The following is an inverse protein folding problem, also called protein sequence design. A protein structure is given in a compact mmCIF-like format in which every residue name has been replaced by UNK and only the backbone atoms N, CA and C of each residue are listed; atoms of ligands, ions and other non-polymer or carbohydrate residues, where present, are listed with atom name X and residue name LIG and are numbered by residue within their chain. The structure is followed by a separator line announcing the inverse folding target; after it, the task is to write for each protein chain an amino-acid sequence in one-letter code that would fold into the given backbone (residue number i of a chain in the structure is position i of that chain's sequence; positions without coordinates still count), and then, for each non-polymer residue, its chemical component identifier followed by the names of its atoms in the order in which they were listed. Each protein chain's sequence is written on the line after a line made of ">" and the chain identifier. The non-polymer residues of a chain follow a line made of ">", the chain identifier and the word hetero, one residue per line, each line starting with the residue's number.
data_IF_954413054203
#
_entry.id   IF_954413054203
#
_cell.length_a   1.000
_cell.length_b   1.000
_cell.length_c   1.000
_cell.angle_alpha   90.00
_cell.angle_beta   90.00
_cell.angle_gamma   90.00
#
_symmetry.space_group_name_H-M   'P 1'
#
loop_
_entity.id
_entity.type
_entity.pdbx_description
1 polymer ?
#
# COMPACT_ATOMS: atom_id res chain seq x y z
N UNK A 1 -6.82 15.33 41.58
CA UNK A 1 -7.34 14.19 41.04
C UNK A 1 -6.54 13.87 39.49
N UNK A 2 -5.42 12.52 39.30
CA UNK A 2 -4.21 12.57 38.00
C UNK A 2 -5.27 11.83 37.43
N UNK A 3 -4.91 12.49 35.99
CA UNK A 3 -5.14 11.38 34.87
C UNK A 3 -4.20 10.61 34.87
N UNK A 4 -4.30 9.58 34.73
CA UNK A 4 -3.50 8.77 34.39
C UNK A 4 -3.82 8.24 32.37
N UNK A 5 -2.74 8.56 31.63
CA UNK A 5 -2.35 8.29 30.50
C UNK A 5 -2.22 7.18 30.20
N UNK A 6 -3.51 6.41 29.06
CA UNK A 6 -3.31 5.26 29.49
C UNK A 6 -1.99 4.95 28.48
N UNK A 7 -1.01 3.64 28.91
CA UNK A 7 0.01 3.17 28.66
C UNK A 7 -0.32 2.47 27.50
N UNK A 8 0.32 2.76 25.74
CA UNK A 8 -0.23 1.41 25.32
C UNK A 8 0.81 0.54 25.05
N UNK A 9 0.47 -0.69 25.51
CA UNK A 9 1.55 -2.20 25.24
C UNK A 9 1.60 -1.66 23.68
N UNK A 10 2.79 -2.08 23.00
CA UNK A 10 3.29 -2.75 21.70
C UNK A 10 3.41 -4.00 21.98
N UNK A 11 3.14 -4.38 20.78
CA UNK A 11 3.13 -5.89 20.31
C UNK A 11 4.44 -6.55 20.41
N UNK A 12 4.85 -7.71 20.91
CA UNK A 12 5.85 -8.11 20.65
C UNK A 12 6.15 -8.70 19.22
N UNK A 13 7.42 -9.31 19.31
CA UNK A 13 7.98 -9.56 17.36
C UNK A 13 7.02 -10.24 17.42
N UNK A 14 6.66 -11.36 18.20
CA UNK A 14 5.93 -12.52 17.50
C UNK A 14 4.45 -12.07 17.07
N UNK A 15 3.46 -11.60 17.96
CA UNK A 15 2.89 -10.71 17.15
C UNK A 15 2.56 -9.91 16.37
N UNK A 16 3.55 -8.84 15.83
CA UNK A 16 3.95 -8.44 14.86
C UNK A 16 4.30 -9.14 13.83
N UNK A 17 4.99 -10.36 14.00
CA UNK A 17 5.51 -10.95 12.53
C UNK A 17 3.96 -11.95 12.11
N UNK A 18 3.21 -12.34 12.69
CA UNK A 18 1.77 -13.02 12.79
C UNK A 18 1.14 -11.99 12.02
N UNK A 19 0.86 -11.13 12.45
CA UNK A 19 -0.29 -10.11 11.71
C UNK A 19 0.12 -9.27 10.50
N UNK A 20 1.99 -9.50 10.36
CA UNK A 20 2.53 -9.00 9.03
C UNK A 20 2.01 -10.21 8.13
N UNK A 21 2.34 -11.95 8.72
CA UNK A 21 2.21 -12.64 7.73
C UNK A 21 0.73 -12.78 7.33
N UNK A 22 -0.27 -12.53 8.26
CA UNK A 22 -1.77 -13.08 8.48
C UNK A 22 -1.82 -11.84 7.23
N UNK A 23 -1.40 -10.95 6.95
CA UNK A 23 -2.18 -9.28 5.96
C UNK A 23 -1.46 -9.79 4.73
N UNK A 24 -0.59 -11.44 4.63
CA UNK A 24 0.37 -10.94 3.28
C UNK A 24 -0.31 -12.02 2.73
N UNK A 25 -1.12 -10.93 1.14
CA UNK A 25 -1.96 -11.77 0.12
C UNK A 25 -1.23 -13.19 -0.33
N UNK A 26 -2.28 -14.33 -0.39
CA UNK A 26 -1.77 -15.48 -0.87
C UNK A 26 -1.95 -16.11 -1.94
N UNK A 27 -2.81 -15.13 -3.06
CA UNK A 27 -3.05 -15.50 -3.91
C UNK A 27 -3.11 -14.08 -4.81
N UNK A 28 -2.84 -14.21 -5.93
CA UNK A 28 -3.00 -12.82 -6.71
C UNK A 28 -3.73 -13.44 -8.28
N UNK A 29 -5.12 -12.78 -7.66
CA UNK A 29 -6.20 -13.84 -8.90
C UNK A 29 -5.84 -12.22 -10.39
N UNK A 30 -5.24 -10.85 -9.93
CA UNK A 30 -5.51 -10.22 -10.91
C UNK A 30 -3.97 -10.38 -11.63
N UNK A 31 -3.70 -10.12 -13.00
CA UNK A 31 -3.25 -9.91 -13.64
C UNK A 31 -1.57 -9.06 -13.25
N UNK A 32 -0.58 -9.42 -12.85
CA UNK A 32 -0.01 -8.37 -11.93
C UNK A 32 1.47 -7.84 -13.31
N UNK A 33 1.79 -6.61 -13.35
CA UNK A 33 2.23 -6.10 -14.59
C UNK A 33 3.96 -6.28 -13.74
N UNK A 34 4.08 -6.26 -12.51
CA UNK A 34 5.53 -6.63 -11.72
C UNK A 34 6.04 -8.15 -12.14
N UNK A 35 4.91 -9.12 -11.88
CA UNK A 35 4.67 -10.40 -11.98
C UNK A 35 5.57 -10.92 -13.16
N UNK A 36 4.57 -10.23 -14.39
CA UNK A 36 5.23 -10.68 -15.83
C UNK A 36 6.40 -10.30 -15.92
N UNK A 37 7.14 -9.11 -15.28
CA UNK A 37 8.24 -8.27 -15.69
C UNK A 37 9.08 -9.46 -15.51
N UNK A 38 9.52 -9.83 -14.04
CA UNK A 38 10.35 -10.93 -13.48
C UNK A 38 10.21 -11.57 -14.68
N UNK A 39 8.90 -12.36 -15.06
CA UNK A 39 8.63 -13.69 -15.91
C UNK A 39 9.30 -13.43 -17.48
N UNK A 40 10.04 -11.99 -17.44
CA UNK A 40 9.76 -12.05 -19.01
C UNK A 40 9.44 -11.43 -20.05
N UNK A 41 8.22 -11.16 -19.21
CA UNK A 41 7.14 -10.95 -20.66
C UNK A 41 6.49 -9.04 -20.03
N UNK A 42 6.93 -8.35 -20.62
CA UNK A 42 6.60 -7.09 -21.28
C UNK A 42 5.03 -6.54 -20.88
N UNK A 43 4.34 -6.69 -20.16
CA UNK A 43 2.50 -6.13 -20.39
C UNK A 43 2.44 -4.96 -20.20
N UNK A 44 2.88 -4.07 -21.41
CA UNK A 44 2.85 -2.59 -21.14
C UNK A 44 1.63 -2.35 -20.55
N UNK A 45 0.20 -2.87 -21.31
CA UNK A 45 -1.36 -2.40 -21.27
C UNK A 45 -1.50 -2.62 -19.75
N UNK A 46 -0.65 -3.37 -19.11
CA UNK A 46 -1.45 -3.35 -17.57
C UNK A 46 -1.28 -1.72 -17.03
N UNK A 47 -0.43 -1.13 -17.34
CA UNK A 47 0.08 -0.04 -16.33
C UNK A 47 0.26 1.58 -17.13
N UNK A 48 -0.29 1.29 -18.84
CA UNK A 48 -0.13 2.56 -19.63
C UNK A 48 -1.38 1.92 -20.88
N UNK A 49 -2.03 3.00 -21.07
CA UNK A 49 -1.62 4.55 -20.46
C UNK A 49 -2.47 4.80 -19.00
N UNK A 50 -1.37 5.80 -18.26
CA UNK A 50 -2.51 5.97 -17.10
C UNK A 50 -3.49 6.87 -17.73
N UNK A 51 -4.58 6.89 -16.30
CA UNK A 51 -5.55 7.59 -16.51
C UNK A 51 -5.31 8.99 -16.45
N UNK A 52 -6.05 9.97 -17.15
CA UNK A 52 -6.24 11.39 -16.78
C UNK A 52 -6.06 11.32 -15.41
N UNK A 53 -5.39 12.10 -14.22
CA UNK A 53 -5.89 12.31 -13.52
C UNK A 53 -7.21 13.43 -12.76
N UNK A 54 -7.42 13.45 -12.06
CA UNK A 54 -8.88 14.24 -11.67
C UNK A 54 -8.18 15.40 -11.41
N UNK A 55 -8.81 16.61 -12.22
CA UNK A 55 -8.70 18.02 -11.57
C UNK A 55 -8.93 18.81 -10.24
N UNK A 56 -9.87 17.80 -9.47
CA UNK A 56 -10.06 18.62 -8.29
C UNK A 56 -9.12 17.42 -7.52
N UNK A 57 -8.68 16.46 -7.24
CA UNK A 57 -7.75 16.14 -6.42
C UNK A 57 -6.01 16.48 -7.01
N UNK A 58 -6.02 17.21 -8.06
CA UNK A 58 -4.20 17.92 -8.87
C UNK A 58 -4.46 18.78 -7.26
N UNK A 59 -5.84 19.98 -7.88
CA UNK A 59 -6.00 21.13 -7.35
C UNK A 59 -5.56 20.80 -5.15
N UNK A 60 -6.15 20.03 -4.81
CA UNK A 60 -5.91 19.41 -3.44
C UNK A 60 -5.15 19.20 -3.24
N UNK A 61 -4.01 17.98 -4.00
CA UNK A 61 -2.70 18.40 -3.62
C UNK A 61 -1.79 18.88 -4.02
N UNK A 62 -1.60 19.72 -4.61
CA UNK A 62 -1.19 21.32 -4.50
C UNK A 62 -0.61 22.05 -3.57
N UNK A 63 -1.28 21.97 -2.14
CA UNK A 63 -1.23 22.46 -1.24
C UNK A 63 -0.04 21.42 -0.39
N UNK A 64 0.21 20.72 -0.62
CA UNK A 64 1.10 19.65 -0.11
C UNK A 64 2.11 19.76 -0.74
N UNK A 65 2.55 19.78 -1.93
CA UNK A 65 3.84 19.22 -3.00
C UNK A 65 4.59 20.82 -2.63
N UNK A 66 5.46 20.79 -1.77
CA UNK A 66 6.64 21.95 -1.86
C UNK A 66 7.88 21.53 -2.63
#
# INVERSE_FOLDING_TARGET
>A
MSDSKPVSSHASEQEARAVAEASRETTWEAPSFVKELFLGRLKLELIHPQPQPDPDEQRRGKEFIA
#
